data_IF_718613684190
#
_entry.id   IF_718613684190
#
_cell.length_a   1.000
_cell.length_b   1.000
_cell.length_c   1.000
_cell.angle_alpha   90.00
_cell.angle_beta   90.00
_cell.angle_gamma   90.00
#
_symmetry.space_group_name_H-M   'P 1'
#
loop_
_entity.id
_entity.type
_entity.pdbx_description
1 polymer ?
#
# COMPACT_ATOMS: atom_id res chain seq x y z
N UNK A 1 -30.35 -7.30 -19.65
CA UNK A 1 -30.52 -5.91 -19.06
C UNK A 1 -28.53 -5.35 -19.06
N UNK A 2 -28.18 -5.50 -20.27
CA UNK A 2 -26.80 -5.85 -20.16
C UNK A 2 -26.52 -3.76 -19.86
N UNK A 3 -25.64 -3.17 -19.16
CA UNK A 3 -25.14 -2.01 -18.72
C UNK A 3 -24.02 -2.40 -19.43
N UNK A 4 -23.72 -2.13 -20.77
CA UNK A 4 -22.20 -1.81 -20.89
C UNK A 4 -21.84 -0.40 -19.95
N UNK A 5 -20.82 -1.20 -19.71
CA UNK A 5 -19.42 -0.56 -19.38
C UNK A 5 -17.93 -0.45 -19.41
N UNK A 6 -17.92 -0.49 -21.11
CA UNK A 6 -16.90 -0.30 -22.13
C UNK A 6 -16.72 1.08 -22.56
N UNK A 7 -16.46 2.09 -22.07
CA UNK A 7 -15.74 3.03 -23.29
C UNK A 7 -14.96 3.99 -22.82
N UNK A 8 -13.83 4.35 -23.19
CA UNK A 8 -12.73 5.48 -23.19
C UNK A 8 -11.40 4.74 -22.07
N UNK A 9 -10.37 4.04 -22.44
CA UNK A 9 -9.29 4.06 -21.98
C UNK A 9 -9.00 4.19 -20.40
N UNK A 10 -9.53 3.06 -19.69
CA UNK A 10 -9.70 3.09 -18.31
C UNK A 10 -8.50 2.76 -17.32
N UNK A 11 -7.56 3.61 -17.57
CA UNK A 11 -5.97 3.63 -16.70
C UNK A 11 -6.87 3.81 -15.29
N UNK A 12 -7.30 2.45 -14.57
CA UNK A 12 -7.40 2.62 -13.17
C UNK A 12 -6.20 3.44 -12.47
N UNK A 13 -6.22 4.38 -11.23
CA UNK A 13 -5.98 4.82 -10.70
C UNK A 13 -4.83 4.26 -9.79
N UNK A 14 -3.74 3.92 -10.47
CA UNK A 14 -2.13 2.77 -9.19
C UNK A 14 -2.53 4.27 -8.44
N UNK A 15 -2.29 3.77 -7.29
CA UNK A 15 -1.73 4.48 -6.13
C UNK A 15 -0.54 3.96 -5.53
N UNK A 16 0.51 5.00 -5.55
CA UNK A 16 1.69 5.53 -5.15
C UNK A 16 1.93 5.80 -3.37
N UNK A 17 2.88 4.99 -2.61
CA UNK A 17 3.06 5.07 -1.64
C UNK A 17 4.75 5.42 -1.44
N UNK A 18 4.98 6.32 -1.34
CA UNK A 18 6.49 6.44 -1.44
C UNK A 18 6.80 6.01 0.13
N UNK A 19 8.20 5.35 0.07
CA UNK A 19 9.07 4.90 0.83
C UNK A 19 9.22 6.02 2.49
N UNK A 20 9.09 6.96 2.52
CA UNK A 20 8.92 7.82 3.57
C UNK A 20 8.01 7.60 3.97
N UNK A 21 6.80 7.83 2.97
CA UNK A 21 5.17 7.09 4.26
C UNK A 21 5.09 5.49 4.76
N UNK A 22 5.42 5.03 4.09
CA UNK A 22 5.48 3.41 4.14
C UNK A 22 6.34 2.94 5.06
N UNK A 23 7.47 3.84 5.35
CA UNK A 23 8.26 3.20 6.54
C UNK A 23 8.24 4.13 7.96
N UNK A 24 6.90 4.73 7.83
CA UNK A 24 7.15 5.65 8.83
C UNK A 24 6.51 5.31 9.95
N UNK A 25 6.62 5.25 11.07
CA UNK A 25 6.37 4.94 12.46
C UNK A 25 5.59 5.58 13.16
N UNK A 26 5.02 6.68 12.94
CA UNK A 26 4.03 7.75 13.54
C UNK A 26 2.95 7.38 12.67
N UNK A 27 2.78 6.48 11.62
CA UNK A 27 1.56 6.32 10.85
C UNK A 27 1.25 4.46 10.92
N UNK A 28 -0.17 4.15 11.24
CA UNK A 28 -0.75 3.09 11.00
C UNK A 28 -1.42 2.74 9.54
N UNK A 29 -1.15 1.19 9.03
CA UNK A 29 -1.30 0.93 8.10
C UNK A 29 -2.62 1.40 7.51
N UNK A 30 -3.53 2.17 7.86
CA UNK A 30 -4.37 2.76 7.43
C UNK A 30 -4.12 4.00 6.92
N UNK A 31 -3.43 4.67 7.80
CA UNK A 31 -3.02 6.22 7.64
C UNK A 31 -2.20 6.00 6.33
N UNK A 32 -1.00 5.02 6.26
CA UNK A 32 0.06 4.97 4.77
C UNK A 32 -0.82 4.76 4.17
N UNK A 33 -1.37 3.81 3.46
CA UNK A 33 -2.87 3.49 2.74
C UNK A 33 -3.39 5.26 2.05
N UNK A 34 -3.96 5.63 3.01
CA UNK A 34 -4.58 7.06 3.03
C UNK A 34 -3.81 7.76 2.41
N UNK A 35 -3.03 7.86 2.87
CA UNK A 35 -2.13 9.46 2.69
C UNK A 35 -1.37 8.96 1.83
N UNK A 36 -0.79 7.67 1.31
CA UNK A 36 -0.35 7.21 -0.43
C UNK A 36 -1.40 7.86 -1.39
N UNK A 37 -3.06 7.60 -0.69
CA UNK A 37 -4.29 8.21 -2.51
C UNK A 37 -3.86 9.45 -2.44
N UNK A 38 -3.68 10.31 -1.32
CA UNK A 38 -3.57 11.90 -0.88
C UNK A 38 -2.21 12.17 -2.04
N UNK A 39 -1.26 11.20 -1.71
CA UNK A 39 0.02 11.83 -2.25
C UNK A 39 -0.63 11.64 -3.94
N UNK A 40 -1.26 10.72 -4.23
CA UNK A 40 -0.65 10.22 -6.18
C UNK A 40 -1.69 11.53 -6.67
N UNK A 41 -3.19 11.73 -5.75
CA UNK A 41 -4.16 13.00 -6.47
C UNK A 41 -3.54 13.66 -6.57
N UNK A 42 -2.08 14.27 -4.97
CA UNK A 42 -1.75 15.26 -5.11
C UNK A 42 -1.01 15.90 -6.28
N UNK A 43 0.01 14.51 -6.59
CA UNK A 43 1.29 14.97 -7.40
C UNK A 43 0.41 14.99 -8.75
N UNK A 44 -0.82 14.24 -9.12
CA UNK A 44 -1.42 14.82 -10.38
C UNK A 44 -2.54 15.74 -10.59
N UNK A 45 -3.10 16.06 -9.95
CA UNK A 45 -4.43 17.06 -9.65
C UNK A 45 -3.76 18.01 -8.60
N UNK A 46 -2.78 18.28 -7.91
CA UNK A 46 -2.72 19.12 -6.71
C UNK A 46 -3.79 19.19 -5.29
N UNK A 47 -4.54 18.59 -5.46
CA UNK A 47 -5.39 17.40 -4.38
C UNK A 47 -6.01 17.27 -4.52
N UNK A 48 -6.72 16.21 -3.31
CA UNK A 48 -8.02 15.40 -3.28
C UNK A 48 -9.61 16.00 -3.09
N UNK A 49 -10.27 15.40 -3.91
CA UNK A 49 -12.04 15.85 -3.85
C UNK A 49 -12.34 14.83 -2.86
N UNK A 50 -11.69 13.57 -2.49
CA UNK A 50 -12.70 12.27 -2.55
C UNK A 50 -13.65 12.70 -0.65
N UNK A 51 -14.71 12.11 -0.95
CA UNK A 51 -15.70 11.99 0.63
C UNK A 51 -14.87 10.60 1.23
N UNK A 52 -15.19 10.36 2.46
CA UNK A 52 -14.85 9.40 3.02
C UNK A 52 -15.82 7.82 2.58
N UNK A 53 -16.64 8.60 2.32
CA UNK A 53 -17.61 6.95 1.48
C UNK A 53 -16.76 6.12 0.17
N UNK A 54 -15.94 7.47 -0.52
CA UNK A 54 -15.77 7.03 -1.92
C UNK A 54 -14.51 6.23 -1.29
N UNK A 55 -13.69 7.32 -0.55
CA UNK A 55 -12.62 6.46 -0.25
C UNK A 55 -12.80 4.82 0.35
N UNK A 56 -13.40 4.85 1.26
CA UNK A 56 -13.94 3.32 1.86
C UNK A 56 -14.57 3.02 0.83
N UNK A 57 -15.09 2.73 0.02
CA UNK A 57 -15.68 2.07 -0.61
C UNK A 57 -14.60 1.23 -1.74
N UNK A 58 -13.51 2.48 -1.96
CA UNK A 58 -12.68 2.02 -2.65
C UNK A 58 -11.57 1.26 -2.27
N UNK A 59 -11.38 1.69 -0.96
CA UNK A 59 -10.29 0.47 -0.03
C UNK A 59 -10.78 -0.83 0.54
N UNK A 60 -12.09 -0.98 0.54
CA UNK A 60 -12.96 -1.87 1.37
C UNK A 60 -12.76 -1.52 2.69
N UNK A 61 -12.76 -0.20 3.22
CA UNK A 61 -12.97 0.45 4.41
C UNK A 61 -14.02 0.93 4.69
N UNK A 62 -14.52 0.94 6.41
CA UNK A 62 -15.94 1.39 6.46
C UNK A 62 -15.06 2.77 6.80
N UNK A 63 -16.06 3.99 6.25
CA UNK A 63 -16.04 5.25 6.40
C UNK A 63 -15.67 6.22 7.60
N UNK A 64 -16.08 5.50 8.50
CA UNK A 64 -15.60 5.61 9.98
C UNK A 64 -13.84 5.81 10.78
N UNK A 65 -13.26 4.76 10.04
CA UNK A 65 -12.39 4.25 9.78
C UNK A 65 -10.95 5.37 9.08
N UNK A 66 -11.88 5.78 7.49
CA UNK A 66 -10.80 6.65 6.85
C UNK A 66 -11.84 8.20 7.75
N UNK A 67 -12.42 8.40 7.93
CA UNK A 67 -12.65 9.62 9.05
C UNK A 67 -11.72 9.80 10.05
N UNK A 68 -11.73 8.44 10.79
CA UNK A 68 -10.48 8.52 11.84
C UNK A 68 -9.19 8.79 11.47
N UNK A 69 -9.10 8.12 10.00
CA UNK A 69 -7.26 8.45 9.59
C UNK A 69 -7.19 9.86 9.16
N UNK A 70 -8.00 10.73 8.38
CA UNK A 70 -8.14 12.21 8.17
C UNK A 70 -7.68 12.91 9.14
N UNK A 71 -8.71 12.54 10.45
CA UNK A 71 -8.30 13.33 11.44
C UNK A 71 -7.10 13.15 12.20
N UNK A 72 -6.74 12.31 12.39
CA UNK A 72 -4.84 11.53 13.21
C UNK A 72 -4.15 12.23 11.55
N UNK A 73 -4.21 12.40 10.59
CA UNK A 73 -3.63 12.96 9.31
C UNK A 73 -3.26 14.47 9.31
N UNK A 74 -4.72 15.11 9.83
CA UNK A 74 -4.50 16.45 9.83
C UNK A 74 -4.10 16.78 11.60
N UNK A 75 -4.05 16.20 12.22
CA UNK A 75 -3.66 16.47 13.61
C UNK A 75 -2.17 16.36 13.55
N UNK A 76 -1.89 15.28 13.18
CA UNK A 76 0.04 14.80 12.88
C UNK A 76 0.37 15.73 11.71
N UNK A 77 -0.37 16.60 10.54
CA UNK A 77 0.04 17.83 10.34
C UNK A 77 0.94 16.82 8.70
N UNK A 78 0.42 15.57 8.46
CA UNK A 78 0.74 15.03 6.78
C UNK A 78 -0.52 15.71 5.89
N UNK A 79 -1.24 15.74 6.76
CA UNK A 79 -2.42 16.48 5.35
C UNK A 79 -2.41 18.22 6.12
N UNK A 80 -2.89 18.88 4.82
CA UNK A 80 -3.05 20.27 4.82
C UNK A 80 -5.04 19.87 4.34
N UNK A 81 -5.66 20.81 4.88
CA UNK A 81 -7.65 21.17 4.83
C UNK A 81 -7.11 22.39 3.97
N UNK A 82 -8.37 22.38 2.79
CA UNK A 82 -8.21 23.09 2.01
C UNK A 82 -9.29 23.18 1.47
N UNK A 83 -9.72 24.43 0.81
CA UNK A 83 -11.36 24.73 0.53
C UNK A 83 -12.59 23.59 -0.13
N UNK A 84 -11.52 22.98 -0.80
CA UNK A 84 -11.87 21.47 -1.32
C UNK A 84 -11.50 21.00 -1.27
N UNK A 85 -11.35 20.54 -0.06
CA UNK A 85 -10.54 19.07 -0.21
C UNK A 85 -9.23 18.51 0.61
N UNK A 86 -8.38 17.83 0.26
CA UNK A 86 -6.85 17.78 1.10
C UNK A 86 -5.86 17.67 0.51
N UNK A 87 -4.57 18.55 0.88
CA UNK A 87 -3.47 18.35 0.05
C UNK A 87 -2.35 17.32 0.81
N UNK A 88 -1.31 16.90 0.24
CA UNK A 88 -0.12 16.37 1.21
C UNK A 88 0.94 17.66 1.74
N UNK A 89 1.16 17.20 2.86
CA UNK A 89 2.32 18.93 3.45
C UNK A 89 3.81 17.90 3.10
N UNK A 90 4.89 18.89 3.65
CA UNK A 90 6.31 17.96 3.02
C UNK A 90 6.47 17.06 4.50
N UNK A 91 5.97 17.18 5.34
CA UNK A 91 5.79 16.32 6.98
C UNK A 91 6.98 14.78 6.40
N UNK A 92 5.94 14.45 5.48
CA UNK A 92 6.06 13.01 5.16
C UNK A 92 7.90 12.90 4.47
N UNK A 93 8.19 14.09 4.43
CA UNK A 93 9.40 13.91 3.86
C UNK A 93 10.75 13.74 4.86
N UNK A 94 10.52 14.42 6.35
CA UNK A 94 11.59 14.13 6.78
C UNK A 94 12.03 13.32 7.59
N UNK A 95 11.08 11.79 7.54
CA UNK A 95 11.09 10.30 7.89
C UNK A 95 12.40 9.77 7.03
N UNK A 96 13.45 9.83 7.43
CA UNK A 96 14.80 8.98 7.33
C UNK A 96 14.78 7.60 6.51
N UNK A 97 14.85 7.53 5.35
CA UNK A 97 14.77 5.86 4.96
C UNK A 97 15.59 5.68 3.96
N UNK A 98 16.58 4.08 4.10
CA UNK A 98 17.63 3.58 3.49
C UNK A 98 17.28 3.25 2.53
N UNK A 99 15.90 2.52 2.38
CA UNK A 99 15.52 2.39 0.81
C UNK A 99 14.46 3.35 0.40
N UNK A 100 14.65 4.14 -0.27
CA UNK A 100 13.86 5.08 -1.17
C UNK A 100 12.84 4.59 -2.60
N UNK A 101 12.64 2.95 -2.12
CA UNK A 101 11.98 2.36 -3.33
C UNK A 101 10.40 2.79 -3.19
N UNK A 102 9.23 3.48 -4.02
CA UNK A 102 7.83 3.74 -3.60
C UNK A 102 7.44 2.23 -3.87
N UNK A 103 6.50 1.57 -3.54
CA UNK A 103 5.45 0.27 -3.38
C UNK A 103 4.62 1.47 -4.36
N UNK A 104 3.82 0.50 -5.40
CA UNK A 104 2.57 0.71 -6.55
C UNK A 104 2.03 -0.34 -5.97
N UNK A 105 0.47 0.15 -6.25
CA UNK A 105 -0.74 -0.23 -5.31
C UNK A 105 -1.64 -0.68 -7.17
N UNK A 106 -1.87 -1.22 -8.00
CA UNK A 106 -3.13 -1.10 -8.66
C UNK A 106 -4.42 -1.26 -8.21
N UNK A 107 -5.50 -0.85 -8.78
CA UNK A 107 -6.76 -1.35 -8.46
C UNK A 107 -7.50 -2.55 -7.79
N UNK A 108 -7.00 -3.84 -8.60
CA UNK A 108 -7.09 -5.31 -8.27
C UNK A 108 -7.07 -5.37 -6.77
N UNK A 109 -5.52 -4.97 -6.30
CA UNK A 109 -4.94 -4.82 -5.04
C UNK A 109 -5.48 -4.25 -4.12
N UNK A 110 -5.51 -2.99 -4.31
CA UNK A 110 -6.09 -1.63 -2.90
C UNK A 110 -7.75 -1.56 -2.48
N UNK A 111 -8.25 -2.04 -3.63
CA UNK A 111 -9.78 -2.77 -4.04
C UNK A 111 -10.21 -4.39 -3.57
N UNK A 112 -9.64 -5.22 -3.05
CA UNK A 112 -9.25 -6.35 -2.92
C UNK A 112 -10.09 -6.41 -1.09
N UNK A 113 -11.49 -7.06 -1.20
CA UNK A 113 -11.54 -6.84 0.19
C UNK A 113 -11.33 -7.89 1.08
N UNK A 114 -11.09 -9.30 0.71
CA UNK A 114 -10.40 -9.74 1.45
C UNK A 114 -9.16 -9.81 1.90
N UNK A 115 -8.37 -8.73 1.57
CA UNK A 115 -7.47 -8.40 1.81
C UNK A 115 -6.98 -7.10 3.05
N UNK A 116 -6.47 -7.71 3.94
CA UNK A 116 -6.27 -6.59 5.01
C UNK A 116 -5.03 -5.42 4.51
N UNK A 117 -5.65 -3.89 4.51
CA UNK A 117 -4.22 -3.08 4.47
C UNK A 117 -3.01 -3.78 4.43
N UNK A 118 -2.49 -4.48 5.77
CA UNK A 118 -1.68 -5.13 5.59
C UNK A 118 -1.02 -5.67 4.46
N UNK A 119 -2.18 -6.89 4.08
CA UNK A 119 -1.60 -7.40 3.06
C UNK A 119 -1.24 -7.01 1.69
N UNK A 120 -2.38 -5.14 1.23
CA UNK A 120 -2.16 -4.74 0.36
C UNK A 120 -0.64 -3.96 0.42
N UNK A 121 -0.43 -3.23 1.41
CA UNK A 121 0.72 -2.73 1.08
C UNK A 121 1.93 -3.94 1.01
N UNK A 122 1.74 -5.01 1.77
CA UNK A 122 2.92 -6.43 1.68
C UNK A 122 2.69 -6.45 -0.15
N UNK A 123 2.12 -6.76 -0.70
CA UNK A 123 1.85 -6.98 -1.90
C UNK A 123 2.38 -6.17 -2.97
N UNK A 124 2.31 -4.81 -2.68
CA UNK A 124 2.85 -3.66 -3.07
C UNK A 124 4.41 -3.57 -2.81
N UNK A 125 4.75 -3.98 -1.79
CA UNK A 125 6.63 -3.88 -1.26
C UNK A 125 7.30 -5.34 -2.13
N UNK A 126 6.80 -6.28 -1.90
CA UNK A 126 7.19 -8.02 -2.51
C UNK A 126 7.01 -7.57 -4.24
N UNK A 127 6.15 -6.67 -4.75
CA UNK A 127 6.16 -6.12 -6.01
C UNK A 127 7.38 -5.22 -6.66
N UNK A 128 7.35 -4.54 -5.61
CA UNK A 128 8.75 -3.38 -5.83
C UNK A 128 9.97 -3.81 -5.88
N UNK A 129 10.16 -4.73 -5.26
CA UNK A 129 11.55 -5.72 -5.42
C UNK A 129 11.34 -6.45 -6.06
N UNK A 130 10.16 -7.19 -7.08
CA UNK A 130 10.81 -7.66 -8.12
C UNK A 130 10.97 -7.21 -9.78
N UNK A 131 11.18 -5.78 -9.43
CA UNK A 131 11.58 -5.16 -10.35
C UNK A 131 13.00 -5.17 -11.16
N UNK A 132 13.61 -6.04 -11.67
CA UNK A 132 14.59 -6.75 -11.62
C UNK A 132 14.55 -7.81 -11.56
N UNK A 133 14.39 -8.66 -10.91
CA UNK A 133 14.52 -10.48 -10.88
C UNK A 133 13.16 -10.84 -11.02
N UNK A 134 12.68 -11.74 -11.18
CA UNK A 134 11.51 -12.62 -10.98
C UNK A 134 11.22 -13.04 -9.74
N UNK A 135 11.91 -12.91 -8.35
CA UNK A 135 11.90 -13.92 -7.26
C UNK A 135 12.00 -12.28 -6.24
N UNK A 136 11.37 -12.68 -5.40
CA UNK A 136 11.67 -11.41 -3.94
C UNK A 136 12.91 -12.59 -3.00
N UNK A 137 13.85 -11.79 -2.70
CA UNK A 137 14.92 -12.44 -2.04
C UNK A 137 15.25 -11.59 -0.31
N UNK A 138 14.27 -10.79 -0.46
CA UNK A 138 14.77 -10.07 0.87
C UNK A 138 14.55 -11.67 2.76
N UNK A 139 14.78 -11.14 3.41
CA UNK A 139 14.57 -11.61 5.02
C UNK A 139 13.23 -10.94 5.15
N UNK A 140 12.63 -11.98 5.61
CA UNK A 140 11.16 -11.57 6.21
C UNK A 140 11.60 -10.11 7.93
N UNK A 141 12.71 -10.25 8.53
CA UNK A 141 12.96 -9.36 8.98
C UNK A 141 13.14 -7.63 8.28
N UNK A 142 13.70 -7.73 7.08
CA UNK A 142 13.77 -6.54 6.27
C UNK A 142 12.38 -5.96 6.06
N UNK A 143 11.12 -7.03 5.72
CA UNK A 143 9.93 -6.52 5.55
C UNK A 143 9.10 -5.75 6.54
N UNK A 144 9.57 -6.39 7.60
CA UNK A 144 9.28 -5.97 9.27
C UNK A 144 9.44 -4.58 9.61
N UNK A 145 10.44 -4.48 9.57
CA UNK A 145 11.05 -3.26 9.69
C UNK A 145 10.94 -1.84 8.84
N UNK A 146 10.63 -2.77 7.36
CA UNK A 146 10.34 -1.41 6.03
C UNK A 146 8.50 -0.83 6.43
N UNK A 147 8.07 -2.08 7.24
CA UNK A 147 6.19 -1.93 6.80
C UNK A 147 6.07 -1.21 8.25
N UNK A 148 7.20 -1.46 9.61
CA UNK A 148 6.59 -1.30 11.03
C UNK A 148 6.10 -2.15 11.81
N UNK A 149 6.24 -3.37 11.34
CA UNK A 149 4.91 -3.91 11.50
C UNK A 149 6.57 -5.19 12.38
N UNK A 150 5.29 -6.26 13.31
CA UNK A 150 6.20 -7.69 13.67
C UNK A 150 6.46 -8.90 12.43
N UNK A 151 7.37 -9.48 12.69
CA UNK A 151 7.54 -10.69 12.03
C UNK A 151 5.85 -11.14 11.62
N UNK A 152 5.16 -11.24 12.48
CA UNK A 152 4.57 -12.20 12.25
C UNK A 152 3.09 -12.01 11.73
N UNK A 153 2.94 -10.47 11.73
CA UNK A 153 1.95 -10.15 10.65
C UNK A 153 2.60 -10.06 9.32
N UNK A 154 4.00 -9.85 9.31
CA UNK A 154 4.23 -10.47 7.75
C UNK A 154 3.98 -12.20 7.04
N UNK A 155 3.96 -12.91 8.18
CA UNK A 155 4.13 -13.99 8.27
C UNK A 155 2.50 -14.58 8.02
N UNK A 156 1.39 -13.80 8.38
CA UNK A 156 -0.10 -13.89 8.23
C UNK A 156 -0.53 -13.31 7.28
N UNK A 157 -0.06 -12.10 6.64
CA UNK A 157 -0.08 -11.39 5.46
C UNK A 157 -0.12 -12.07 4.22
N UNK A 158 1.37 -13.31 4.30
CA UNK A 158 1.79 -13.67 3.50
C UNK A 158 1.03 -15.07 3.12
N UNK A 159 0.10 -15.39 3.96
CA UNK A 159 -0.45 -16.35 3.67
C UNK A 159 -2.00 -15.89 3.26
N UNK A 160 -2.53 -14.87 3.63
CA UNK A 160 -3.36 -13.57 2.65
C UNK A 160 -3.39 -14.02 1.60
N UNK A 161 -1.72 -13.32 1.32
CA UNK A 161 -1.85 -13.42 0.04
C UNK A 161 -2.02 -14.31 -0.89
N UNK A 162 -1.32 -15.75 -0.24
CA UNK A 162 -1.52 -17.34 -1.05
C UNK A 162 -3.38 -17.40 -0.92
N UNK A 163 -3.84 -16.98 -0.38
CA UNK A 163 -5.18 -17.23 0.01
C UNK A 163 -5.96 -17.09 -1.31
N UNK A 164 -5.68 -15.98 -1.45
CA UNK A 164 -6.22 -14.78 -2.40
C UNK A 164 -5.27 -15.05 -3.96
N UNK A 165 -4.67 -15.96 -3.73
CA UNK A 165 -4.00 -16.67 -5.12
C UNK A 165 -3.25 -15.33 -5.98
N UNK A 166 -2.83 -14.11 -5.10
CA UNK A 166 -1.92 -13.26 -5.47
C UNK A 166 0.05 -13.03 -5.42
N UNK A 167 -0.44 -14.64 -5.40
CA UNK A 167 1.55 -14.53 -4.84
C UNK A 167 1.87 -16.14 -6.14
N UNK A 168 2.37 -16.39 -7.01
CA UNK A 168 2.59 -17.70 -7.44
C UNK A 168 4.05 -18.60 -7.15
N UNK A 169 4.02 -18.58 -6.48
CA UNK A 169 4.93 -18.88 -5.52
C UNK A 169 5.29 -18.69 -3.93
N UNK A 170 5.43 -19.08 -2.89
CA UNK A 170 5.94 -18.88 -1.79
C UNK A 170 6.88 -20.04 -1.24
N UNK A 171 8.25 -20.29 -1.44
CA UNK A 171 9.29 -21.15 -1.12
C UNK A 171 10.50 -20.63 0.01
N UNK A 172 10.34 -22.13 0.76
CA UNK A 172 12.25 -21.35 2.31
C UNK A 172 12.90 -22.28 1.19
N UNK A 173 14.44 -21.40 0.91
CA UNK A 173 15.45 -21.45 0.62
C UNK A 173 16.15 -22.05 2.10
N UNK A 174 15.93 -23.06 2.44
CA UNK A 174 16.94 -23.19 3.84
C UNK A 174 18.26 -24.34 3.53
N UNK A 175 19.36 -22.95 3.61
CA UNK A 175 20.51 -23.58 3.45
C UNK A 175 21.46 -23.38 5.06
N UNK A 176 22.38 -23.71 4.50
CA UNK A 176 23.52 -23.64 5.84
C UNK A 176 23.82 -22.12 6.13
N UNK A 177 23.50 -21.29 7.13
CA UNK A 177 23.29 -19.77 7.17
C UNK A 177 22.81 -18.80 6.22
N UNK A 178 22.11 -19.85 5.31
CA UNK A 178 20.70 -18.88 4.37
C UNK A 178 19.73 -19.57 4.40
N UNK A 179 18.86 -18.63 5.45
CA UNK A 179 17.00 -18.91 5.24
C UNK A 179 16.60 -17.44 4.11
N UNK A 180 16.50 -18.03 3.26
CA UNK A 180 15.93 -17.09 2.03
C UNK A 180 14.38 -17.31 1.58
N UNK A 181 13.27 -16.58 1.77
CA UNK A 181 11.82 -16.43 1.36
C UNK A 181 12.47 -16.45 -0.15
N UNK A 182 11.37 -17.38 -1.00
CA UNK A 182 11.18 -16.86 -2.17
C UNK A 182 9.88 -16.56 -2.76
N UNK A 183 9.43 -15.64 -3.20
CA UNK A 183 8.34 -14.80 -3.35
C UNK A 183 7.65 -14.69 -4.90
N UNK A 184 7.03 -15.55 -5.56
CA UNK A 184 7.08 -14.90 -6.95
C UNK A 184 5.68 -14.22 -7.45
N UNK A 185 5.13 -13.05 -7.88
CA UNK A 185 3.87 -12.25 -7.47
C UNK A 185 2.96 -12.78 -8.87
N UNK A 186 1.86 -12.97 -8.44
CA UNK A 186 1.02 -12.89 -9.91
C UNK A 186 1.30 -11.97 -10.54
N UNK A 187 1.87 -11.72 -11.41
CA UNK A 187 1.07 -10.89 -12.52
C UNK A 187 0.39 -11.29 -13.75
N UNK A 188 -0.84 -10.75 -13.38
CA UNK A 188 -1.26 -11.15 -15.27
C UNK A 188 -1.37 -9.91 -15.57
#
# INVERSE_FOLDING_TARGET
>A
MDNDLHSKGNTQLIVRIPATILSNDDLSLNEKLILGLHYTFDFKLGKTVMTNKQIGLMFCLHPNIVSYCHKNLLSKRFLNKVKSGFTVSHKHLQTKVDDKREILLPFEIYSHCDLSTGAKLLWGEYNSISKGEREYFAKRSYTSKRLNVSEESITNWTKQLMECQLLKSYTHNRGYGKSQKIIVTSNE
#
